data_IF_588810739797
#
_entry.id   IF_588810739797
#
_cell.length_a   1.000
_cell.length_b   1.000
_cell.length_c   1.000
_cell.angle_alpha   90.00
_cell.angle_beta   90.00
_cell.angle_gamma   90.00
#
_symmetry.space_group_name_H-M   'P 1'
#
loop_
_entity.id
_entity.type
_entity.pdbx_description
1 polymer ?
#
# COMPACT_ATOMS: atom_id res chain seq x y z
N UNK A 1 7.89 4.09 14.94
CA UNK A 1 7.60 3.72 14.21
C UNK A 1 8.01 2.32 13.87
N UNK A 2 7.51 1.15 14.36
CA UNK A 2 7.69 -0.39 13.65
C UNK A 2 7.59 -0.36 12.42
N UNK A 3 7.75 -0.66 10.87
CA UNK A 3 6.75 -1.76 9.94
C UNK A 3 7.15 -2.78 9.64
N UNK A 4 6.31 -3.32 9.24
CA UNK A 4 5.54 -4.92 9.08
C UNK A 4 5.43 -5.19 7.96
N UNK A 5 6.33 -5.47 6.86
CA UNK A 5 6.67 -5.96 5.47
C UNK A 5 6.12 -7.08 4.93
N UNK A 6 5.08 -7.66 4.99
CA UNK A 6 4.75 -8.78 4.88
C UNK A 6 5.74 -9.74 3.04
N UNK A 7 6.14 -10.64 3.10
CA UNK A 7 6.06 -11.29 2.21
C UNK A 7 4.92 -12.06 1.98
N UNK A 8 4.47 -12.45 0.96
CA UNK A 8 3.11 -12.56 0.54
C UNK A 8 3.29 -14.21 0.20
N UNK A 9 2.59 -15.14 0.11
CA UNK A 9 3.13 -16.94 -0.08
C UNK A 9 1.85 -16.97 -1.52
N UNK A 10 1.31 -15.95 -1.79
CA UNK A 10 -0.16 -16.26 -2.86
C UNK A 10 0.67 -16.43 -4.37
N UNK A 11 1.84 -16.93 -4.01
CA UNK A 11 2.55 -16.58 -5.86
C UNK A 11 2.67 -15.31 -7.17
N UNK A 12 2.24 -14.14 -6.04
CA UNK A 12 2.43 -12.97 -6.33
C UNK A 12 3.74 -12.56 -6.97
N UNK A 13 4.75 -12.79 -5.65
CA UNK A 13 6.23 -12.37 -5.44
C UNK A 13 6.83 -13.14 -6.58
N UNK A 14 7.91 -12.62 -6.89
CA UNK A 14 8.19 -13.06 -8.28
C UNK A 14 9.65 -14.03 -7.61
N UNK A 15 9.91 -14.22 -6.36
CA UNK A 15 11.20 -14.82 -5.64
C UNK A 15 10.22 -14.74 -3.96
N UNK A 16 9.81 -16.03 -3.62
CA UNK A 16 9.52 -16.42 -2.30
C UNK A 16 9.45 -17.79 -1.72
N UNK A 17 9.81 -18.05 -0.57
CA UNK A 17 10.61 -18.94 0.21
C UNK A 17 10.03 -19.26 2.04
N UNK A 18 9.52 -20.70 1.79
CA UNK A 18 9.07 -21.09 3.50
C UNK A 18 10.04 -21.50 4.29
N UNK A 19 10.73 -21.34 5.06
CA UNK A 19 11.65 -22.06 5.71
C UNK A 19 10.46 -23.13 7.34
N UNK A 20 11.50 -24.36 6.74
CA UNK A 20 10.24 -25.24 7.82
C UNK A 20 11.66 -25.99 8.35
N UNK A 21 12.34 -25.83 9.48
CA UNK A 21 13.78 -26.44 9.19
C UNK A 21 13.63 -27.77 10.28
N UNK A 22 12.51 -27.97 10.81
CA UNK A 22 11.73 -28.85 11.43
C UNK A 22 11.40 -30.32 10.25
N UNK A 23 11.04 -29.34 9.34
CA UNK A 23 11.17 -30.84 7.64
C UNK A 23 12.31 -31.12 7.34
N UNK A 24 11.61 -32.56 6.06
CA UNK A 24 12.70 -32.82 5.48
C UNK A 24 13.18 -32.02 4.33
N UNK A 25 12.36 -31.29 3.98
CA UNK A 25 12.45 -30.30 2.99
C UNK A 25 12.86 -29.08 4.13
N UNK A 26 13.55 -28.16 3.93
CA UNK A 26 13.89 -27.50 5.09
C UNK A 26 13.59 -25.51 4.83
N UNK A 27 13.58 -25.23 3.41
CA UNK A 27 13.35 -24.12 2.60
C UNK A 27 12.43 -24.69 1.35
N UNK A 28 11.01 -24.40 1.37
CA UNK A 28 10.43 -24.60 0.22
C UNK A 28 9.97 -23.57 -0.54
N UNK A 29 10.36 -23.32 -1.64
CA UNK A 29 10.13 -22.47 -2.84
C UNK A 29 8.20 -22.04 -2.87
N UNK A 30 7.78 -20.72 -2.66
CA UNK A 30 6.54 -20.51 -3.71
C UNK A 30 6.28 -20.25 -4.78
N UNK A 31 5.54 -21.46 -5.93
CA UNK A 31 6.04 -21.07 -7.17
C UNK A 31 5.29 -19.44 -7.90
N UNK A 32 5.97 -19.02 -8.57
CA UNK A 32 5.48 -17.72 -9.28
C UNK A 32 3.95 -18.27 -10.05
N UNK A 33 3.10 -17.75 -9.89
CA UNK A 33 1.61 -17.51 -10.69
C UNK A 33 1.74 -16.50 -11.48
N UNK A 34 2.02 -17.46 -13.07
CA UNK A 34 1.84 -15.92 -13.97
C UNK A 34 0.34 -15.63 -14.30
N UNK A 35 -0.52 -14.69 -13.71
CA UNK A 35 -1.66 -14.18 -14.06
C UNK A 35 -1.31 -12.85 -14.87
N UNK A 36 -2.77 -12.83 -16.21
CA UNK A 36 -2.67 -11.75 -17.50
C UNK A 36 -2.93 -10.32 -16.47
N UNK A 37 -2.46 -9.17 -16.93
CA UNK A 37 -3.48 -8.04 -16.72
C UNK A 37 -4.26 -7.42 -17.77
N UNK A 38 -4.94 -8.36 -18.28
CA UNK A 38 -5.89 -8.19 -19.26
C UNK A 38 -7.35 -8.61 -18.42
N UNK A 39 -8.01 -7.60 -18.33
CA UNK A 39 -9.79 -8.20 -17.31
C UNK A 39 -10.32 -9.77 -18.09
N UNK A 40 -10.14 -10.65 -17.95
CA UNK A 40 -10.98 -11.59 -18.20
C UNK A 40 -11.76 -12.66 -16.69
N UNK A 41 -12.59 -13.36 -17.06
CA UNK A 41 -13.29 -14.10 -15.73
C UNK A 41 -12.17 -14.73 -15.11
N UNK A 42 -10.69 -15.88 -15.59
CA UNK A 42 -10.15 -16.65 -14.98
C UNK A 42 -9.37 -15.70 -14.41
N UNK A 43 -8.92 -14.56 -14.76
CA UNK A 43 -7.56 -13.23 -14.63
C UNK A 43 -8.78 -12.82 -12.98
N UNK A 44 -9.67 -12.70 -13.23
CA UNK A 44 -10.79 -12.07 -11.89
C UNK A 44 -10.30 -13.36 -11.05
N UNK A 45 -10.64 -14.84 -10.83
CA UNK A 45 -10.85 -15.30 -10.22
C UNK A 45 -9.29 -16.14 -10.03
N UNK A 46 -7.96 -15.86 -10.55
CA UNK A 46 -6.76 -15.96 -10.12
C UNK A 46 -6.47 -14.86 -9.31
N UNK A 47 -6.79 -13.50 -9.41
CA UNK A 47 -6.84 -12.97 -8.66
C UNK A 47 -7.16 -12.46 -6.88
N UNK A 48 -8.69 -13.05 -7.28
CA UNK A 48 -9.23 -13.47 -6.01
C UNK A 48 -8.97 -14.70 -5.01
N UNK A 49 -8.25 -15.08 -5.51
CA UNK A 49 -7.46 -16.66 -4.74
C UNK A 49 -5.89 -15.76 -4.06
N UNK A 50 -5.42 -15.20 -4.97
CA UNK A 50 -4.65 -14.12 -4.49
C UNK A 50 -4.46 -13.51 -3.41
N UNK A 51 -5.52 -12.64 -3.91
CA UNK A 51 -6.36 -12.01 -2.82
C UNK A 51 -6.98 -12.63 -1.39
N UNK A 52 -7.56 -13.40 -1.38
CA UNK A 52 -8.57 -14.58 -0.33
C UNK A 52 -6.40 -14.47 0.20
N UNK A 53 -5.65 -15.34 0.00
CA UNK A 53 -4.66 -15.57 0.38
C UNK A 53 -3.71 -14.37 1.48
N UNK A 54 -3.30 -13.26 0.32
CA UNK A 54 -3.18 -11.94 0.99
C UNK A 54 -3.76 -11.56 2.25
N UNK A 55 -4.88 -11.40 2.02
CA UNK A 55 -6.00 -11.06 3.31
C UNK A 55 -5.77 -11.76 4.48
N UNK A 56 -5.86 -13.10 4.51
CA UNK A 56 -5.83 -14.42 5.49
C UNK A 56 -4.09 -13.58 5.86
N UNK A 57 -3.35 -13.64 5.16
CA UNK A 57 -1.85 -13.19 5.57
C UNK A 57 -1.64 -12.29 5.76
N UNK A 58 -2.44 -10.87 5.86
CA UNK A 58 -2.39 -10.07 7.05
C UNK A 58 -3.08 -9.84 8.22
N UNK A 59 -4.34 -10.77 8.27
CA UNK A 59 -4.63 -11.31 9.90
C UNK A 59 -3.49 -11.60 10.17
N UNK A 60 -2.47 -13.35 10.19
CA UNK A 60 -1.72 -13.55 10.47
C UNK A 60 -0.91 -12.37 11.07
N UNK A 61 -0.36 -11.60 10.28
CA UNK A 61 0.82 -11.01 11.26
C UNK A 61 0.06 -10.19 12.06
N UNK A 62 -0.78 -9.68 12.02
CA UNK A 62 -1.52 -8.82 12.79
C UNK A 62 -1.46 -9.77 14.30
N UNK A 63 -2.13 -11.07 14.37
CA UNK A 63 -2.24 -11.71 15.66
C UNK A 63 -0.70 -11.85 16.13
N UNK A 64 0.26 -12.27 14.74
CA UNK A 64 1.45 -12.52 15.26
C UNK A 64 1.98 -11.37 16.14
N UNK A 65 2.07 -9.81 15.69
CA UNK A 65 2.23 -8.69 16.18
C UNK A 65 1.91 -8.39 17.47
N UNK A 66 0.42 -9.01 17.84
CA UNK A 66 0.04 -8.60 18.87
C UNK A 66 0.33 -9.79 20.46
N UNK A 67 1.13 -10.75 19.63
CA UNK A 67 1.56 -11.95 20.44
C UNK A 67 3.09 -11.32 20.55
N UNK A 68 3.51 -10.96 19.78
CA UNK A 68 5.27 -10.00 19.67
C UNK A 68 5.52 -9.20 20.78
N UNK A 69 4.33 -8.24 20.88
CA UNK A 69 4.00 -7.04 21.96
C UNK A 69 3.62 -8.11 23.65
N UNK A 70 2.92 -9.10 23.73
CA UNK A 70 2.33 -9.63 24.90
C UNK A 70 4.03 -10.37 25.19
N UNK A 71 5.20 -10.70 24.79
CA UNK A 71 5.86 -11.05 25.27
C UNK A 71 6.28 -13.13 25.06
N UNK A 72 5.14 -13.21 24.23
CA UNK A 72 5.42 -14.39 23.70
C UNK A 72 6.13 -14.88 22.91
N UNK A 73 6.71 -16.11 23.63
CA UNK A 73 8.04 -16.71 22.40
C UNK A 73 7.95 -17.17 20.73
N UNK A 74 8.57 -16.49 20.18
CA UNK A 74 8.45 -17.45 18.80
C UNK A 74 9.93 -17.87 18.29
N UNK A 75 9.53 -18.77 17.59
CA UNK A 75 10.54 -19.70 16.91
C UNK A 75 10.93 -18.68 15.87
N UNK A 76 12.20 -17.78 15.83
CA UNK A 76 12.30 -17.34 14.36
C UNK A 76 12.81 -18.77 13.55
N UNK A 77 12.26 -18.71 12.69
CA UNK A 77 12.94 -19.98 11.51
C UNK A 77 13.28 -18.89 10.45
N UNK A 78 14.49 -17.81 10.53
CA UNK A 78 14.86 -17.49 9.44
C UNK A 78 16.55 -18.28 9.57
N UNK A 79 17.20 -18.04 8.17
CA UNK A 79 18.80 -19.26 7.91
C UNK A 79 19.79 -18.21 9.25
N UNK A 80 20.96 -18.74 9.68
CA UNK A 80 21.57 -17.78 10.11
C UNK A 80 21.36 -17.36 11.43
N UNK A 81 20.52 -17.81 12.30
CA UNK A 81 20.26 -17.70 13.97
C UNK A 81 21.44 -18.77 14.55
N UNK A 82 22.29 -17.74 14.98
CA UNK A 82 23.21 -18.85 16.20
C UNK A 82 22.27 -19.24 17.26
N UNK A 83 22.71 -20.49 17.52
CA UNK A 83 22.04 -21.04 19.06
C UNK A 83 22.05 -20.49 20.07
N UNK A 84 23.34 -19.42 20.23
CA UNK A 84 22.88 -18.96 21.84
C UNK A 84 22.45 -17.46 21.47
N UNK A 85 21.90 -17.04 20.07
CA UNK A 85 21.58 -15.59 20.38
C UNK A 85 20.23 -15.27 21.08
N UNK A 86 20.11 -14.98 22.17
CA UNK A 86 19.14 -13.94 22.80
C UNK A 86 17.58 -14.07 21.71
N UNK A 87 16.66 -14.33 21.68
CA UNK A 87 15.12 -13.81 21.64
C UNK A 87 15.21 -12.70 20.91
N UNK A 88 15.72 -12.30 19.74
CA UNK A 88 15.95 -11.08 19.28
C UNK A 88 14.41 -10.37 19.35
N UNK A 89 13.41 -11.29 18.53
CA UNK A 89 11.99 -10.71 19.03
C UNK A 89 11.68 -10.13 20.33
N UNK A 90 12.18 -10.62 21.39
CA UNK A 90 11.92 -10.80 23.05
C UNK A 90 11.95 -8.91 23.17
N UNK A 91 12.30 -7.74 22.04
CA UNK A 91 12.52 -6.75 21.96
C UNK A 91 11.65 -5.64 21.66
N UNK A 92 10.01 -6.56 21.09
CA UNK A 92 9.35 -5.69 20.96
C UNK A 92 7.97 -6.25 22.45
N UNK A 93 8.69 -6.78 23.13
CA UNK A 93 7.94 -7.01 24.15
C UNK A 93 7.30 -5.56 24.74
N UNK A 94 5.68 -5.38 25.01
CA UNK A 94 5.41 -4.35 25.63
C UNK A 94 5.76 -2.62 24.90
N UNK A 95 6.48 -2.70 24.04
CA UNK A 95 6.65 -1.93 23.26
C UNK A 95 6.16 -1.04 22.07
N UNK A 96 4.89 -1.90 21.87
CA UNK A 96 3.80 -1.26 20.36
C UNK A 96 2.50 -1.05 21.13
N UNK A 97 2.14 -0.05 20.53
CA UNK A 97 0.43 0.31 20.61
C UNK A 97 -0.32 -0.53 20.05
N UNK A 98 0.20 -1.64 19.39
CA UNK A 98 -0.66 -2.30 18.77
C UNK A 98 -2.16 -2.91 19.17
N UNK A 99 -1.93 -2.81 20.57
CA UNK A 99 -3.38 -3.05 21.58
C UNK A 99 -4.93 -1.84 21.39
N UNK A 100 -4.24 -0.45 20.85
CA UNK A 100 -4.87 0.08 20.77
C UNK A 100 -5.65 0.54 19.60
N UNK A 101 -7.21 0.14 19.67
CA UNK A 101 -7.46 1.14 18.26
C UNK A 101 -7.38 1.88 17.26
N UNK A 102 -7.22 1.50 15.87
CA UNK A 102 -6.89 2.57 15.14
C UNK A 102 -5.12 2.86 15.00
N UNK A 103 -4.39 2.00 16.21
CA UNK A 103 -3.09 2.38 16.11
C UNK A 103 -1.98 1.92 15.11
N UNK A 104 -2.67 1.28 14.44
CA UNK A 104 -1.75 0.52 12.94
C UNK A 104 -2.71 1.46 12.09
N UNK A 105 -1.51 2.08 11.24
CA UNK A 105 -1.69 2.24 9.89
C UNK A 105 -1.54 1.19 8.72
N UNK A 106 -2.24 0.84 7.65
CA UNK A 106 -1.58 0.56 6.71
C UNK A 106 -1.58 0.87 5.49
N UNK A 107 -0.67 -0.14 4.61
CA UNK A 107 -0.14 1.00 3.32
C UNK A 107 -0.10 -0.35 2.60
N UNK A 108 -0.11 -0.16 0.82
CA UNK A 108 0.73 -0.92 0.07
C UNK A 108 0.90 0.15 -1.21
N UNK A 109 1.47 -0.90 -2.21
CA UNK A 109 1.77 -0.56 -3.50
C UNK A 109 1.75 -1.34 -4.33
N UNK A 110 0.63 -0.97 -5.68
CA UNK A 110 0.36 -1.49 -6.47
C UNK A 110 -0.96 -2.68 -6.04
N UNK A 111 -0.71 -3.79 -6.13
CA UNK A 111 -1.95 -5.06 -6.10
C UNK A 111 -1.71 -4.71 -4.51
N UNK A 112 -0.73 -4.77 -3.91
CA UNK A 112 -0.57 -4.35 -2.37
C UNK A 112 -1.56 -3.18 -1.56
N UNK A 113 -1.57 -2.30 -2.73
CA UNK A 113 -3.04 -1.21 -2.28
C UNK A 113 -4.19 -1.83 -2.39
N UNK A 114 -3.79 -2.61 -3.29
CA UNK A 114 -5.69 -3.12 -3.85
C UNK A 114 -5.84 -4.07 -2.63
N UNK A 115 -4.99 -4.66 -1.97
CA UNK A 115 -4.71 -5.68 -0.81
C UNK A 115 -5.31 -5.27 0.44
N UNK A 116 -4.76 -3.68 0.62
CA UNK A 116 -5.01 -2.50 1.35
C UNK A 116 -6.35 -2.21 2.03
N UNK A 117 -7.21 -2.05 0.73
CA UNK A 117 -8.20 -1.40 0.34
C UNK A 117 -9.35 -2.56 0.66
N UNK A 118 -9.09 -4.01 0.21
CA UNK A 118 -9.61 -4.82 0.16
C UNK A 118 -9.65 -5.33 1.39
N UNK A 119 -8.70 -5.46 2.22
CA UNK A 119 -8.72 -6.01 3.80
C UNK A 119 -9.60 -5.05 4.78
N UNK A 120 -9.04 -3.87 4.90
CA UNK A 120 -9.81 -2.73 5.41
C UNK A 120 -10.75 -3.01 5.45
N UNK A 121 -11.82 -2.87 4.26
CA UNK A 121 -13.60 -2.83 3.83
C UNK A 121 -14.13 -3.98 4.01
N UNK A 122 -13.38 -5.21 4.39
CA UNK A 122 -13.33 -6.72 4.84
C UNK A 122 -13.81 -6.75 5.79
N UNK A 123 -12.81 -5.97 6.79
CA UNK A 123 -13.30 -6.31 8.52
C UNK A 123 -14.45 -5.10 8.90
N UNK A 124 -13.96 -4.05 7.73
CA UNK A 124 -14.58 -3.00 8.50
C UNK A 124 -16.05 -2.84 8.36
N UNK A 125 -16.73 -3.15 6.95
CA UNK A 125 -18.37 -3.58 6.78
C UNK A 125 -18.37 -5.89 6.47
N UNK A 126 -17.65 -6.13 7.57
CA UNK A 126 -17.98 -7.24 7.80
C UNK A 126 -19.65 -7.80 7.77
N UNK A 127 -19.96 -8.71 7.09
CA UNK A 127 -21.40 -9.18 7.15
C UNK A 127 -21.56 -9.86 9.08
N UNK A 128 -22.63 -9.19 9.95
CA UNK A 128 -22.94 -9.93 10.41
C UNK A 128 -24.14 -11.18 10.49
N UNK A 129 -24.87 -11.15 9.11
CA UNK A 129 -25.38 -12.07 8.76
C UNK A 129 -25.55 -12.13 6.74
N UNK A 130 -25.61 -13.33 6.49
CA UNK A 130 -25.82 -13.76 5.07
C UNK A 130 -26.23 -11.89 4.29
N UNK A 131 -25.38 -11.93 3.40
CA UNK A 131 -25.91 -10.70 2.49
C UNK A 131 -25.93 -11.26 1.12
N UNK A 132 -27.48 -11.47 0.24
CA UNK A 132 -27.20 -12.02 -0.94
C UNK A 132 -26.26 -11.71 -2.41
N UNK A 133 -26.28 -12.76 -2.94
CA UNK A 133 -25.33 -12.17 -3.78
C UNK A 133 -24.00 -12.36 -3.12
N UNK A 134 -23.47 -12.39 -2.25
CA UNK A 134 -22.31 -11.57 -2.02
C UNK A 134 -21.47 -12.79 -0.88
N UNK A 135 -20.72 -13.70 -1.72
CA UNK A 135 -19.50 -14.30 -0.99
C UNK A 135 -18.08 -13.69 -0.67
N UNK A 136 -17.62 -13.19 1.08
CA UNK A 136 -16.88 -12.24 1.38
C UNK A 136 -15.25 -13.24 0.69
N UNK A 137 -14.62 -12.36 0.10
CA UNK A 137 -13.26 -13.12 -0.50
C UNK A 137 -12.42 -13.40 1.49
N UNK A 138 -12.71 -12.74 2.52
CA UNK A 138 -12.15 -12.79 3.95
C UNK A 138 -13.22 -12.57 4.87
N UNK A 139 -13.20 -12.86 6.07
CA UNK A 139 -14.30 -12.31 7.12
C UNK A 139 -13.37 -13.11 8.36
N UNK A 140 -13.06 -11.87 9.14
CA UNK A 140 -12.35 -12.25 10.44
C UNK A 140 -13.77 -12.56 10.97
N UNK A 141 -12.92 -13.76 12.39
CA UNK A 141 -13.43 -13.89 13.27
C UNK A 141 -14.29 -13.14 14.16
N UNK A 142 -15.70 -13.08 14.75
CA UNK A 142 -16.03 -12.06 16.02
C UNK A 142 -15.26 -11.62 17.02
N UNK A 143 -14.28 -12.83 17.69
CA UNK A 143 -13.53 -12.35 18.54
C UNK A 143 -12.02 -11.95 17.98
N UNK A 144 -12.02 -11.94 16.54
CA UNK A 144 -10.97 -11.09 16.42
C UNK A 144 -10.28 -9.45 16.88
N UNK A 145 -9.24 -9.45 17.57
CA UNK A 145 -9.00 -8.12 17.67
C UNK A 145 -8.83 -7.95 16.82
N UNK A 146 -8.69 -7.89 16.01
CA UNK A 146 -8.64 -7.16 14.42
C UNK A 146 -9.78 -6.23 14.26
N UNK A 147 -10.91 -6.58 14.51
CA UNK A 147 -12.08 -5.86 14.10
C UNK A 147 -12.50 -4.50 14.88
N UNK A 148 -11.12 -4.62 16.03
CA UNK A 148 -11.21 -2.90 16.70
C UNK A 148 -10.15 -2.35 16.48
N UNK A 149 -8.80 -2.34 15.19
CA UNK A 149 -8.18 -2.04 14.72
C UNK A 149 -8.24 -1.48 13.83
N UNK A 150 -9.53 -0.97 13.64
CA UNK A 150 -10.10 -0.72 12.14
C UNK A 150 -10.99 -0.06 12.43
N UNK A 151 -10.88 1.57 12.35
CA UNK A 151 -11.38 2.44 12.90
C UNK A 151 -11.51 3.68 11.74
N UNK A 152 -12.51 4.78 11.96
CA UNK A 152 -13.03 5.71 11.06
C UNK A 152 -11.27 6.64 10.89
N UNK A 153 -10.51 6.66 11.76
CA UNK A 153 -9.30 7.12 12.21
C UNK A 153 -7.86 6.50 11.50
N UNK A 154 -8.10 5.14 10.93
CA UNK A 154 -7.02 4.49 10.90
C UNK A 154 -6.51 4.69 9.55
N UNK A 155 -4.85 5.12 9.93
CA UNK A 155 -4.67 5.84 8.91
C UNK A 155 -3.90 4.56 7.51
N UNK A 156 -4.24 5.45 6.10
CA UNK A 156 -4.34 4.68 5.31
C UNK A 156 -3.42 4.94 3.44
N UNK A 157 -2.28 4.72 3.58
CA UNK A 157 -1.28 5.01 2.05
C UNK A 157 -1.74 4.25 1.09
N UNK A 158 -2.06 4.47 -0.25
CA UNK A 158 -2.17 3.91 -1.43
C UNK A 158 -1.18 4.20 -2.49
N UNK A 159 -0.18 3.57 -2.64
CA UNK A 159 0.92 3.52 -3.55
C UNK A 159 0.76 2.76 -5.14
N UNK A 160 0.30 4.01 -6.54
CA UNK A 160 -0.19 3.55 -7.26
C UNK A 160 -0.75 2.13 -7.27
N UNK A 161 -2.45 2.80 -6.59
CA UNK A 161 -3.24 1.67 -6.26
C UNK A 161 -3.95 1.05 -7.87
N UNK A 162 -3.47 -0.46 -7.85
CA UNK A 162 -3.80 -1.10 -8.88
C UNK A 162 -5.46 -1.80 -9.06
N UNK A 163 -6.35 -1.07 -9.81
CA UNK A 163 -7.62 -1.48 -9.16
C UNK A 163 -8.22 -2.72 -9.88
N UNK A 164 -7.20 -3.73 -10.74
CA UNK A 164 -8.54 -4.83 -11.53
C UNK A 164 -8.53 -5.76 -10.40
N UNK A 165 -7.75 -6.12 -9.22
CA UNK A 165 -8.03 -6.68 -8.73
C UNK A 165 -9.56 -6.53 -7.45
N UNK A 166 -9.87 -5.73 -7.26
CA UNK A 166 -11.04 -5.01 -6.83
C UNK A 166 -12.20 -4.99 -7.80
N UNK A 167 -12.55 -5.44 -9.06
CA UNK A 167 -13.22 -5.82 -10.41
C UNK A 167 -13.85 -7.17 -10.24
N UNK A 168 -13.60 -7.70 -9.83
CA UNK A 168 -14.21 -9.42 -9.96
C UNK A 168 -15.70 -9.39 -9.43
N UNK A 169 -16.77 -9.78 -9.46
CA UNK A 169 -17.92 -10.34 -8.77
C UNK A 169 -17.69 -10.54 -7.65
N UNK A 170 -16.81 -11.25 -6.62
CA UNK A 170 -16.91 -11.00 -5.29
C UNK A 170 -16.40 -10.24 -4.58
N UNK A 171 -15.55 -9.23 -5.08
CA UNK A 171 -15.37 -7.73 -4.70
C UNK A 171 -15.96 -6.53 -4.84
N UNK A 172 -17.65 -6.92 -5.71
CA UNK A 172 -18.05 -5.77 -6.34
C UNK A 172 -18.94 -5.42 -5.04
N UNK A 173 -19.23 -5.72 -4.06
CA UNK A 173 -20.37 -5.48 -2.39
C UNK A 173 -19.10 -4.47 -2.02
N UNK A 174 -18.15 -4.83 -1.79
CA UNK A 174 -17.18 -4.23 -0.98
C UNK A 174 -16.47 -2.96 -1.79
N UNK A 175 -16.48 -3.03 -2.64
CA UNK A 175 -15.95 -1.77 -3.91
C UNK A 175 -17.27 -0.50 -3.79
N UNK A 176 -18.46 -1.39 -3.62
CA UNK A 176 -19.30 -0.28 -3.51
C UNK A 176 -19.80 0.54 -2.25
N UNK A 177 -19.01 -0.03 -1.13
CA UNK A 177 -18.43 1.13 0.06
C UNK A 177 -18.19 2.29 -0.09
N UNK A 178 -17.50 3.13 0.66
CA UNK A 178 -16.70 3.88 0.66
C UNK A 178 -15.92 3.45 1.36
N UNK A 179 -14.28 4.32 1.88
CA UNK A 179 -13.19 4.09 2.71
C UNK A 179 -13.88 3.98 3.94
N UNK A 180 -13.48 3.29 5.00
CA UNK A 180 -14.02 3.61 6.12
C UNK A 180 -13.84 4.96 7.20
N UNK A 181 -12.80 5.43 6.36
CA UNK A 181 -12.08 6.91 7.24
C UNK A 181 -13.69 7.67 7.28
N UNK A 182 -14.72 7.86 6.26
CA UNK A 182 -16.01 8.21 5.44
C UNK A 182 -16.83 7.65 6.84
N UNK A 183 -17.09 7.50 7.81
CA UNK A 183 -17.25 7.36 8.90
C UNK A 183 -17.68 8.14 9.81
N UNK A 184 -16.60 8.74 10.00
CA UNK A 184 -15.91 10.49 10.82
C UNK A 184 -16.58 11.56 10.09
N UNK A 185 -16.91 12.67 11.10
CA UNK A 185 -17.16 13.91 10.07
C UNK A 185 -15.88 14.46 9.67
N UNK A 186 -14.75 13.75 10.46
CA UNK A 186 -13.31 14.83 9.87
C UNK A 186 -12.65 13.83 8.68
N UNK A 187 -13.41 12.68 8.08
CA UNK A 187 -13.28 11.84 7.26
C UNK A 187 -12.34 12.37 5.73
N UNK A 188 -11.29 11.09 5.68
CA UNK A 188 -10.53 11.29 4.44
C UNK A 188 -8.81 11.94 4.59
N UNK A 189 -9.19 12.92 5.81
CA UNK A 189 -7.30 13.35 5.80
C UNK A 189 -6.68 12.38 6.10
N UNK A 190 -6.77 11.00 6.59
CA UNK A 190 -6.34 10.13 7.11
C UNK A 190 -6.04 9.02 6.22
N UNK A 191 -6.50 9.60 4.75
CA UNK A 191 -6.23 8.67 3.32
C UNK A 191 -5.24 9.59 2.43
N UNK A 192 -4.45 8.82 1.61
CA UNK A 192 -3.61 9.04 1.13
C UNK A 192 -3.87 8.28 -0.35
N UNK A 193 -3.66 8.56 -1.54
CA UNK A 193 -3.62 7.67 -2.51
C UNK A 193 -2.62 8.66 -3.07
N UNK A 194 -0.84 8.14 -3.89
CA UNK A 194 0.06 8.14 -4.20
C UNK A 194 -0.09 7.74 -5.44
N UNK A 195 0.13 8.65 -6.94
CA UNK A 195 0.19 8.05 -8.09
C UNK A 195 1.63 8.63 -8.52
N UNK A 196 2.35 6.99 -9.34
CA UNK A 196 3.19 7.73 -10.44
C UNK A 196 2.05 8.41 -11.35
N UNK A 197 3.73 9.27 -12.37
CA UNK A 197 2.83 9.97 -13.75
C UNK A 197 2.64 8.94 -14.86
N UNK A 198 3.04 7.81 -14.32
CA UNK A 198 2.37 6.55 -15.53
C UNK A 198 0.72 6.05 -14.97
N UNK A 199 0.79 5.58 -13.57
CA UNK A 199 -0.78 5.36 -13.39
C UNK A 199 -1.21 6.42 -12.85
N UNK A 200 -1.13 8.24 -13.22
CA UNK A 200 -1.89 9.26 -13.41
C UNK A 200 -2.45 9.31 -15.27
N UNK A 201 -1.15 8.98 -15.89
CA UNK A 201 -1.81 9.02 -17.88
C UNK A 201 -2.55 7.75 -17.89
N UNK A 202 -2.90 6.81 -17.02
CA UNK A 202 -3.36 5.08 -17.16
C UNK A 202 -5.68 5.89 -17.00
N UNK A 203 -6.04 6.63 -17.63
CA UNK A 203 -7.05 6.90 -17.23
C UNK A 203 -8.17 6.32 -16.87
N UNK A 204 -8.61 5.29 -17.03
CA UNK A 204 -8.68 4.03 -16.37
C UNK A 204 -9.01 3.47 -15.49
N UNK A 205 -7.90 3.16 -14.90
CA UNK A 205 -7.11 3.30 -14.00
C UNK A 205 -7.08 3.95 -12.40
N UNK A 206 -6.69 5.13 -13.14
CA UNK A 206 -7.00 7.07 -12.35
C UNK A 206 -8.82 7.05 -12.04
N UNK A 207 -9.54 6.38 -12.58
CA UNK A 207 -10.96 6.91 -12.68
C UNK A 207 -11.33 5.70 -11.77
N UNK A 208 -11.24 4.59 -11.87
CA UNK A 208 -11.03 3.65 -10.42
C UNK A 208 -10.42 3.81 -9.52
N UNK A 209 -9.00 4.72 -9.45
CA UNK A 209 -8.40 4.90 -7.76
C UNK A 209 -9.17 5.59 -7.34
N UNK A 210 -9.59 6.63 -7.99
CA UNK A 210 -10.87 7.98 -7.45
C UNK A 210 -11.95 7.66 -7.25
N UNK A 211 -12.58 6.33 -8.03
CA UNK A 211 -13.85 5.77 -7.21
C UNK A 211 -13.67 5.02 -5.73
N UNK A 212 -12.57 4.29 -5.93
CA UNK A 212 -12.10 3.66 -4.91
C UNK A 212 -12.25 4.81 -3.62
N UNK A 213 -11.52 5.65 -3.40
CA UNK A 213 -11.35 6.78 -2.06
C UNK A 213 -12.27 7.66 -2.20
N UNK A 214 -13.34 8.05 -3.63
CA UNK A 214 -14.28 9.01 -3.52
C UNK A 214 -14.98 9.01 -2.31
N UNK A 215 -15.33 10.39 -1.80
CA UNK A 215 -16.69 10.78 -0.75
C UNK A 215 -18.17 10.04 -0.98
N UNK A 216 -19.15 9.80 0.04
CA UNK A 216 -20.07 9.46 -0.47
C UNK A 216 -20.62 10.57 -1.20
N UNK A 217 -21.76 10.56 -2.09
CA UNK A 217 -21.93 11.53 -2.51
C UNK A 217 -22.94 12.46 -1.72
N UNK A 218 -22.95 13.93 -1.21
CA UNK A 218 -23.33 14.70 -0.83
C UNK A 218 -22.70 14.85 0.34
N UNK A 219 -21.50 14.50 0.82
CA UNK A 219 -20.49 14.32 1.69
C UNK A 219 -19.83 15.97 1.92
N UNK A 220 -19.77 16.63 2.78
CA UNK A 220 -19.40 17.80 2.78
C UNK A 220 -17.46 17.78 3.48
N UNK A 221 -17.07 16.56 3.47
CA UNK A 221 -16.49 15.85 4.24
C UNK A 221 -14.38 16.41 3.83
N UNK A 222 -13.41 16.63 3.97
CA UNK A 222 -12.59 16.72 3.17
C UNK A 222 -12.09 16.23 2.39
N UNK A 223 -12.28 15.17 2.27
CA UNK A 223 -11.86 13.87 1.62
C UNK A 223 -10.52 13.48 1.25
N UNK A 224 -10.32 12.69 0.31
CA UNK A 224 -8.69 12.40 0.73
C UNK A 224 -7.70 13.03 -0.04
N UNK A 225 -6.25 12.97 0.34
CA UNK A 225 -5.28 13.42 0.17
C UNK A 225 -4.89 12.61 -1.80
N UNK A 226 -5.10 13.38 -2.37
CA UNK A 226 -4.32 12.56 -4.27
C UNK A 226 -3.63 13.12 -4.41
N UNK A 227 -2.07 12.47 -4.71
CA UNK A 227 -0.93 13.21 -5.41
C UNK A 227 -0.16 12.54 -6.33
N UNK A 228 0.70 13.09 -7.57
CA UNK A 228 1.94 11.81 -8.36
C UNK A 228 2.81 13.71 -7.81
N UNK A 229 4.14 12.73 -8.28
CA UNK A 229 5.42 13.30 -8.55
C UNK A 229 5.69 13.38 -10.02
N UNK A 230 5.76 14.46 -11.22
CA UNK A 230 5.74 14.52 -12.00
C UNK A 230 7.43 14.06 -12.52
N UNK A 231 7.26 12.79 -13.76
CA UNK A 231 8.49 12.29 -14.55
C UNK A 231 8.56 11.04 -13.25
N UNK A 232 7.61 10.54 -13.11
CA UNK A 232 7.80 8.90 -11.83
C UNK A 232 6.89 8.34 -13.00
N UNK A 233 7.46 6.64 -12.63
CA UNK A 233 6.98 5.64 -13.04
C UNK A 233 6.57 4.66 -11.99
N UNK A 234 6.15 3.63 -12.68
CA UNK A 234 5.38 2.36 -11.61
C UNK A 234 6.49 2.06 -10.10
N UNK A 235 7.26 1.60 -11.12
CA UNK A 235 8.49 1.31 -10.27
C UNK A 235 9.27 2.34 -8.98
N UNK A 236 8.94 3.98 -9.29
CA UNK A 236 9.53 5.30 -8.47
C UNK A 236 9.22 5.22 -7.14
N UNK A 237 7.99 3.94 -6.72
CA UNK A 237 6.99 3.60 -5.91
C UNK A 237 8.33 2.36 -4.75
N UNK A 238 9.13 2.21 -5.07
CA UNK A 238 9.93 0.65 -4.93
C UNK A 238 11.37 1.59 -4.62
N UNK A 239 12.01 0.56 -4.51
CA UNK A 239 13.54 0.72 -3.85
C UNK A 239 14.57 0.36 -5.26
N UNK A 240 13.07 0.05 -6.43
CA UNK A 240 14.28 -0.23 -7.88
C UNK A 240 14.61 1.07 -8.22
N UNK A 241 14.01 2.03 -7.85
CA UNK A 241 14.73 3.18 -8.66
C UNK A 241 15.99 3.34 -8.44
N UNK A 242 15.81 3.51 -7.04
CA UNK A 242 17.45 3.71 -6.26
C UNK A 242 18.74 2.48 -6.55
N UNK A 243 18.12 1.12 -6.34
CA UNK A 243 19.14 0.61 -6.82
C UNK A 243 19.76 -0.01 -8.42
N UNK A 244 18.75 0.35 -9.06
CA UNK A 244 18.82 0.33 -10.72
C UNK A 244 18.63 1.47 -11.05
N UNK A 245 19.51 2.81 -11.17
CA UNK A 245 19.27 4.47 -11.22
C UNK A 245 19.23 4.27 -13.06
N UNK A 246 20.33 3.78 -13.38
CA UNK A 246 20.65 3.94 -14.86
C UNK A 246 19.08 3.04 -15.77
N UNK A 247 18.81 1.68 -15.44
CA UNK A 247 17.55 1.16 -16.07
C UNK A 247 15.92 2.35 -15.97
N UNK A 248 16.25 2.71 -14.40
CA UNK A 248 14.97 3.60 -14.34
C UNK A 248 14.96 4.65 -15.34
N UNK A 249 16.37 5.72 -15.39
CA UNK A 249 16.20 6.87 -16.21
C UNK A 249 16.21 6.43 -17.84
N UNK A 250 16.99 5.36 -18.27
CA UNK A 250 17.27 5.29 -19.97
C UNK A 250 16.01 4.34 -20.31
N UNK A 251 15.22 3.82 -19.60
CA UNK A 251 14.06 2.75 -19.98
C UNK A 251 13.32 3.61 -19.83
N UNK A 252 12.66 3.94 -18.13
CA UNK A 252 11.50 4.31 -17.75
C UNK A 252 11.17 6.28 -17.85
N UNK A 253 12.52 6.68 -18.31
CA UNK A 253 12.45 8.12 -18.32
C UNK A 253 11.97 8.61 -17.39
N UNK A 254 12.10 8.40 -15.79
CA UNK A 254 12.04 8.34 -14.31
C UNK A 254 13.02 8.89 -13.63
N UNK A 255 12.93 10.03 -13.86
CA UNK A 255 13.98 11.13 -12.83
C UNK A 255 13.93 11.45 -11.52
N UNK A 256 15.06 11.36 -10.93
CA UNK A 256 15.22 11.50 -9.27
C UNK A 256 14.74 10.55 -8.47
N UNK A 257 14.78 9.38 -8.40
CA UNK A 257 14.12 8.08 -8.11
C UNK A 257 14.46 8.57 -6.88
N UNK A 258 15.45 8.52 -5.84
CA UNK A 258 15.86 9.13 -4.90
C UNK A 258 14.49 10.04 -4.13
N UNK A 259 14.46 11.03 -5.04
CA UNK A 259 13.72 12.21 -4.41
C UNK A 259 12.19 12.22 -4.49
N UNK A 260 11.62 11.19 -5.39
CA UNK A 260 10.35 10.29 -5.70
C UNK A 260 9.66 9.65 -4.19
N UNK A 261 11.16 9.04 -3.74
CA UNK A 261 11.21 7.83 -2.66
C UNK A 261 10.55 8.95 -0.90
N UNK A 262 11.38 10.18 -1.26
CA UNK A 262 11.43 11.03 -0.16
C UNK A 262 10.08 11.80 -0.15
N UNK A 263 9.48 12.08 -1.41
CA UNK A 263 8.54 12.78 -1.21
C UNK A 263 7.12 12.06 -1.24
N UNK A 264 6.95 10.45 -1.01
CA UNK A 264 6.12 10.00 -0.70
C UNK A 264 6.25 9.29 0.76
N UNK A 265 7.30 9.45 1.11
CA UNK A 265 7.89 9.24 2.81
C UNK A 265 7.18 10.31 3.50
N UNK A 266 7.87 11.69 2.99
CA UNK A 266 6.96 12.57 3.38
C UNK A 266 6.11 12.88 3.57
N UNK A 267 5.01 12.71 2.55
CA UNK A 267 3.09 12.68 2.44
C UNK A 267 2.78 11.67 3.30
N UNK A 268 3.23 10.75 3.31
CA UNK A 268 2.59 9.43 4.26
C UNK A 268 3.00 9.91 5.83
N UNK A 269 3.96 10.44 6.23
CA UNK A 269 4.17 10.90 7.84
C UNK A 269 3.63 11.93 7.65
N UNK A 270 3.50 12.79 6.70
CA UNK A 270 2.36 14.08 6.93
C UNK A 270 0.61 14.16 7.37
N UNK A 271 0.19 12.87 6.85
CA UNK A 271 -1.07 12.17 6.89
C UNK A 271 -0.79 11.25 8.56
N UNK A 272 0.10 11.22 8.98
CA UNK A 272 0.18 9.86 9.82
C UNK A 272 0.34 11.29 10.73
N UNK A 273 1.12 12.58 10.89
CA UNK A 273 0.96 13.79 11.67
C UNK A 273 -0.70 14.30 11.92
N UNK A 274 -1.48 14.14 10.87
CA UNK A 274 -2.59 14.70 10.80
C UNK A 274 -3.64 13.79 11.73
N UNK A 275 -2.84 12.41 11.30
CA UNK A 275 -4.15 11.60 12.35
C UNK A 275 -3.77 10.87 14.04
N UNK A 276 -2.41 11.98 14.24
CA UNK A 276 -2.03 11.97 15.92
C UNK A 276 -1.34 11.32 16.08
N UNK A 277 -0.74 10.35 15.34
CA UNK A 277 0.50 9.95 15.04
C UNK A 277 2.31 10.52 15.51
N UNK A 278 2.75 9.95 16.49
CA UNK A 278 4.22 11.10 16.67
C UNK A 278 4.87 10.16 15.70
N UNK A 279 5.59 11.34 14.68
CA UNK A 279 6.30 10.90 14.09
C UNK A 279 7.81 11.72 13.90
N UNK A 280 8.69 11.37 13.42
CA UNK A 280 9.85 12.26 13.65
C UNK A 280 9.56 13.95 12.46
N UNK A 281 9.54 15.01 12.50
CA UNK A 281 9.81 15.79 11.39
C UNK A 281 10.63 15.97 10.60
N UNK A 282 10.24 16.48 9.39
CA UNK A 282 10.75 16.37 7.93
C UNK A 282 12.06 17.46 8.07
N UNK A 283 13.27 16.71 7.75
CA UNK A 283 14.64 18.04 7.49
C UNK A 283 14.03 19.14 6.56
N UNK A 284 14.79 20.43 6.64
CA UNK A 284 14.70 21.13 5.87
C UNK A 284 14.54 21.29 4.89
N UNK A 285 15.93 20.91 4.45
CA UNK A 285 17.02 20.11 3.31
C UNK A 285 15.28 19.70 2.23
N UNK A 286 14.64 18.53 2.84
CA UNK A 286 14.22 17.63 2.07
C UNK A 286 12.19 18.36 1.49
N UNK A 287 12.70 19.70 2.77
CA UNK A 287 11.13 20.52 2.42
C UNK A 287 10.73 20.68 0.96
N UNK A 288 11.65 21.23 -0.24
CA UNK A 288 11.81 21.87 -1.50
C UNK A 288 10.61 22.84 -1.59
N UNK A 289 10.84 23.25 -0.95
CA UNK A 289 9.85 24.99 -0.94
C UNK A 289 10.17 25.72 -2.11
N UNK A 290 9.46 26.24 -3.37
CA UNK A 290 9.63 27.60 -4.08
C UNK A 290 9.36 28.50 -3.86
N UNK A 291 10.07 29.56 -3.69
CA UNK A 291 9.26 31.13 -3.61
C UNK A 291 9.81 31.80 -2.45
N UNK A 292 9.64 33.14 -2.32
CA UNK A 292 9.99 34.26 -1.06
C UNK A 292 9.57 33.84 0.12
N UNK A 293 10.23 33.38 1.37
CA UNK A 293 10.39 33.05 2.47
C UNK A 293 11.27 32.35 3.04
N UNK A 294 12.05 32.69 3.93
CA UNK A 294 12.84 31.74 4.68
C UNK A 294 11.87 31.44 5.92
N UNK A 295 11.67 30.22 5.68
CA UNK A 295 11.46 29.15 6.48
C UNK A 295 12.30 29.78 8.09
N UNK A 296 11.68 30.16 9.00
CA UNK A 296 12.31 30.72 10.11
C UNK A 296 12.08 29.36 10.50
N UNK A 297 13.50 28.54 10.92
CA UNK A 297 13.54 27.13 12.09
C UNK A 297 12.52 27.57 12.62
N UNK A 298 12.07 26.43 12.66
CA UNK A 298 11.05 26.15 13.83
C UNK A 298 8.78 26.59 13.62
N UNK A 299 8.55 27.26 11.98
CA UNK A 299 7.28 27.21 11.70
C UNK A 299 6.44 26.38 10.78
N UNK A 300 7.39 25.60 9.88
CA UNK A 300 6.91 24.53 8.98
C UNK A 300 7.53 23.54 8.97
N UNK A 301 8.30 23.14 10.41
CA UNK A 301 8.84 21.72 11.05
C UNK A 301 7.60 20.19 10.91
N UNK A 302 6.40 20.69 10.01
CA UNK A 302 5.75 19.85 10.12
C UNK A 302 4.84 19.56 8.24
N UNK A 303 6.02 20.10 7.45
CA UNK A 303 6.03 19.57 5.81
C UNK A 303 3.91 20.01 5.75
N UNK A 304 3.37 21.01 5.94
CA UNK A 304 1.89 20.96 5.83
C UNK A 304 1.66 21.33 4.37
N UNK A 305 3.28 21.82 3.65
CA UNK A 305 2.72 22.11 2.13
C UNK A 305 2.65 20.77 1.38
N UNK A 306 3.24 19.68 1.73
CA UNK A 306 3.02 18.29 1.13
C UNK A 306 1.78 17.80 1.03
N UNK A 307 0.77 18.57 1.58
CA UNK A 307 -0.70 17.77 1.55
C UNK A 307 -1.47 19.22 1.15
N UNK A 308 -0.97 20.22 0.33
CA UNK A 308 -1.04 21.25 -0.12
C UNK A 308 -2.27 20.97 -1.43
N UNK A 309 -3.48 21.68 -1.72
CA UNK A 309 -4.51 21.13 -2.81
C UNK A 309 -4.07 22.29 -3.76
N UNK A 310 -3.23 23.42 -3.25
CA UNK A 310 -2.90 24.62 -3.83
C UNK A 310 -1.99 25.03 -4.86
N UNK A 311 -1.45 23.81 -5.17
CA UNK A 311 -0.43 23.30 -6.65
C UNK A 311 0.86 24.63 -6.57
N UNK A 312 1.05 24.66 -5.72
CA UNK A 312 2.59 25.63 -5.45
C UNK A 312 3.21 25.45 -4.00
N UNK A 313 3.24 24.32 -3.84
CA UNK A 313 3.87 24.06 -2.47
C UNK A 313 5.21 23.23 -2.34
N UNK A 314 5.77 22.54 -3.55
CA UNK A 314 6.62 21.61 -3.52
C UNK A 314 6.84 21.17 -4.91
N UNK A 315 7.98 21.45 -5.32
CA UNK A 315 8.58 21.23 -7.30
C UNK A 315 7.89 19.82 -7.68
N UNK A 316 7.26 19.95 -8.33
CA UNK A 316 6.70 18.59 -9.96
C UNK A 316 5.78 17.68 -8.36
N UNK A 317 5.32 17.75 -7.25
CA UNK A 317 3.96 17.44 -6.66
C UNK A 317 3.35 18.10 -6.99
N UNK A 318 1.82 17.08 -7.81
CA UNK A 318 1.26 17.51 -8.04
C UNK A 318 -0.40 16.82 -7.52
N UNK A 319 -1.30 18.12 -7.14
CA UNK A 319 -2.35 17.49 -6.10
C UNK A 319 -3.24 17.21 -7.78
N UNK A 320 -4.72 16.33 -6.78
CA UNK A 320 -5.53 15.63 -7.82
C UNK A 320 -6.59 16.13 -6.64
N UNK A 321 -7.80 16.52 -7.25
CA UNK A 321 -9.19 15.91 -7.17
C UNK A 321 -9.64 14.62 -7.24
N UNK A 322 -9.92 13.96 -6.20
CA UNK A 322 -11.16 12.99 -5.46
C UNK A 322 -12.14 12.98 -6.47
N UNK A 323 -12.53 14.13 -7.25
CA UNK A 323 -13.46 13.57 -8.78
C UNK A 323 -13.59 13.17 -9.38
N UNK A 324 -14.37 12.79 -10.53
CA UNK A 324 -13.97 11.54 -11.87
C UNK A 324 -13.61 13.04 -12.56
N UNK A 325 -13.12 12.64 -13.59
CA UNK A 325 -12.96 13.70 -14.49
C UNK A 325 -13.75 13.34 -15.63
N UNK A 326 -15.31 14.42 -16.18
CA UNK A 326 -16.26 14.10 -16.83
C UNK A 326 -15.47 14.28 -18.25
N UNK A 327 -14.62 14.65 -18.42
CA UNK A 327 -14.07 14.59 -19.96
C UNK A 327 -12.99 13.67 -20.25
N UNK A 328 -13.27 12.75 -21.38
CA UNK A 328 -12.43 11.71 -21.94
C UNK A 328 -11.14 12.15 -22.48
N UNK A 329 -9.59 11.99 -22.00
CA UNK A 329 -8.31 12.74 -22.20
C UNK A 329 -7.88 11.34 -22.75
N UNK A 330 -7.10 11.73 -24.29
CA UNK A 330 -6.89 10.96 -24.98
C UNK A 330 -6.13 9.91 -24.05
N UNK A 331 -6.21 8.41 -24.23
CA UNK A 331 -5.53 7.26 -23.60
C UNK A 331 -4.32 7.51 -24.40
N UNK A 332 -3.53 7.25 -23.01
CA UNK A 332 -1.85 6.92 -23.52
C UNK A 332 -1.63 5.71 -22.49
N UNK A 333 -1.64 4.85 -22.76
CA UNK A 333 -1.14 3.18 -22.23
C UNK A 333 -1.99 2.27 -21.79
N UNK A 334 -2.55 1.21 -22.18
CA UNK A 334 -3.28 0.29 -21.60
C UNK A 334 -2.97 -0.62 -20.32
N UNK A 335 -4.00 -1.02 -19.82
CA UNK A 335 -2.96 -1.85 -18.56
C UNK A 335 -2.43 -2.52 -18.26
N UNK A 336 -1.65 -3.37 -19.47
CA UNK A 336 -1.01 -3.89 -19.80
C UNK A 336 0.59 -3.18 -19.48
N UNK A 337 0.65 -2.27 -20.51
CA UNK A 337 2.06 -1.35 -20.39
C UNK A 337 2.60 -0.59 -18.61
N UNK A 338 1.76 -0.20 -17.99
CA UNK A 338 2.18 0.58 -16.94
C UNK A 338 2.53 -0.56 -15.57
N UNK A 339 1.68 -1.65 -15.49
CA UNK A 339 2.35 -2.49 -14.40
C UNK A 339 3.09 -3.27 -15.19
N UNK A 340 3.23 -3.70 -16.47
CA UNK A 340 4.66 -4.86 -17.09
C UNK A 340 5.38 -4.73 -16.99
N UNK A 341 5.54 -3.21 -17.36
CA UNK A 341 6.99 -2.73 -17.23
C UNK A 341 7.93 -2.98 -16.15
N UNK A 342 7.02 -3.32 -14.40
CA UNK A 342 7.44 -3.32 -13.33
C UNK A 342 7.89 -4.88 -13.16
N UNK A 343 7.23 -5.77 -13.97
CA UNK A 343 7.02 -7.26 -13.13
C UNK A 343 8.19 -8.04 -14.57
N UNK A 344 7.98 -7.35 -15.68
CA UNK A 344 9.47 -7.83 -16.81
C UNK A 344 10.42 -8.04 -16.61
N UNK A 345 10.95 -7.03 -15.65
CA UNK A 345 12.07 -6.98 -14.93
C UNK A 345 12.57 -7.63 -13.64
N UNK A 346 11.13 -8.20 -13.46
CA UNK A 346 11.78 -9.46 -12.22
C UNK A 346 11.84 -10.48 -12.79
N UNK A 347 10.79 -11.06 -14.05
CA UNK A 347 11.05 -12.48 -14.69
C UNK A 347 12.32 -12.17 -15.23
N UNK A 348 13.00 -11.48 -16.01
CA UNK A 348 14.51 -11.40 -16.45
C UNK A 348 15.67 -11.56 -15.35
N UNK A 349 15.61 -11.09 -14.53
CA UNK A 349 16.47 -12.06 -13.06
C UNK A 349 16.31 -12.77 -13.03
N UNK A 350 15.13 -13.74 -12.88
CA UNK A 350 14.96 -14.78 -12.85
C UNK A 350 15.13 -16.32 -13.84
N UNK A 351 15.24 -15.64 -14.81
CA UNK A 351 15.84 -16.45 -16.03
C UNK A 351 17.33 -16.98 -16.31
N UNK A 352 17.70 -15.04 -15.84
CA UNK A 352 19.64 -15.03 -15.50
C UNK A 352 19.65 -16.26 -14.75
N UNK A 353 19.12 -16.49 -13.55
CA UNK A 353 19.33 -17.19 -12.06
C UNK A 353 19.06 -18.59 -12.69
N UNK A 354 18.44 -18.36 -13.55
CA UNK A 354 17.64 -20.09 -14.09
C UNK A 354 18.96 -20.64 -15.13
N UNK A 355 19.92 -20.15 -15.71
CA UNK A 355 21.31 -20.39 -17.03
C UNK A 355 22.27 -20.30 -15.79
N UNK A 356 22.15 -20.11 -14.25
CA UNK A 356 23.87 -20.20 -13.89
C UNK A 356 23.49 -20.92 -12.48
N UNK A 357 22.56 -22.11 -12.05
CA UNK A 357 22.41 -23.31 -11.63
C UNK A 357 21.89 -24.48 -12.59
#
# INVERSE_FOLDING_TARGET
MVVFAPDHRDGSAPISFIHTPDKKEKLKKVEYKRVAHKASTEVYEARDEQLRTRLWEMNLVHEAILKLDAGKLFKNVAEGQKKDSKDLLSMFANKLAVHEPGSIAFAGHSFGAATTVQFIKSIFYRPTSPVSDYTPLFTPSDSSPLIRQITPSTPIALLDLWTLPLHSPHTSYLRSKPMPCYASPQGGKNLIAILSEAFYKWTANLNDTKRAIAKPPGSDRPGPHIFYPVASAHLSQSDFGVLFPWVTTKIFGAKEPERVLRLNARAVLQVLREAGVEVADTRVEDLELEGEGEVKLGEDVKDERILSRKGQGVRGWVSLSAEPETEERETSKGPGDAVVEGEVLGEVVTERERSET
#
